data_IF_482169638058
#
_entry.id   IF_482169638058
#
_cell.length_a   1.000
_cell.length_b   1.000
_cell.length_c   1.000
_cell.angle_alpha   90.00
_cell.angle_beta   90.00
_cell.angle_gamma   90.00
#
_symmetry.space_group_name_H-M   'P 1'
#
loop_
_entity.id
_entity.type
_entity.pdbx_description
1 polymer ?
#
# COMPACT_ATOMS: atom_id res chain seq x y z
N UNK A 1 -4.69 6.95 34.20
CA UNK A 1 -4.22 4.90 34.40
C UNK A 1 -2.95 5.00 34.53
N UNK A 2 -1.99 4.61 35.20
CA UNK A 2 -0.25 4.30 35.47
C UNK A 2 -0.35 3.24 35.28
N UNK A 3 0.05 3.08 34.11
CA UNK A 3 1.03 1.53 34.09
C UNK A 3 2.66 1.53 34.10
N UNK A 4 3.21 1.05 34.95
CA UNK A 4 4.85 0.72 34.90
C UNK A 4 5.28 0.54 33.75
N UNK A 5 4.68 -0.29 32.75
CA UNK A 5 5.39 -0.42 31.63
C UNK A 5 4.52 -0.19 30.77
N UNK A 6 4.59 0.53 30.09
CA UNK A 6 4.10 1.46 29.08
C UNK A 6 4.43 1.16 27.65
N UNK A 7 4.83 0.63 26.40
CA UNK A 7 5.29 0.60 25.17
C UNK A 7 4.19 1.56 24.02
N UNK A 8 5.61 2.46 23.48
CA UNK A 8 4.48 2.73 22.31
C UNK A 8 5.03 2.68 21.15
N UNK A 9 4.00 3.18 19.87
CA UNK A 9 4.31 2.30 18.69
C UNK A 9 5.12 3.39 17.83
N UNK A 10 5.25 4.68 18.57
CA UNK A 10 6.65 5.94 17.98
C UNK A 10 7.06 6.45 19.06
N UNK A 11 8.58 7.33 18.65
CA UNK A 11 9.00 7.90 18.89
C UNK A 11 8.70 9.20 19.61
N UNK A 12 7.41 9.52 19.09
CA UNK A 12 6.25 10.57 19.10
C UNK A 12 5.47 9.98 20.36
N UNK A 13 5.16 9.08 20.94
CA UNK A 13 4.28 8.25 21.88
C UNK A 13 3.05 9.23 21.87
N UNK A 14 2.83 8.85 20.48
CA UNK A 14 1.04 8.86 20.36
C UNK A 14 0.03 7.58 20.80
N UNK A 15 0.77 6.58 20.48
CA UNK A 15 0.29 5.57 20.56
C UNK A 15 0.41 4.30 21.39
N UNK A 16 -0.28 3.54 22.26
CA UNK A 16 0.17 2.90 23.59
C UNK A 16 -0.32 1.54 22.18
N UNK A 17 0.47 0.56 22.73
CA UNK A 17 0.58 -0.73 21.95
C UNK A 17 1.18 -1.62 22.43
N UNK A 18 0.47 -1.33 24.00
CA UNK A 18 0.35 -3.18 25.20
C UNK A 18 -1.15 -3.14 24.78
N UNK A 19 -1.08 -4.63 24.21
CA UNK A 19 -2.44 -5.52 24.35
C UNK A 19 -3.39 -5.37 26.08
N UNK A 20 -2.30 -5.86 27.00
CA UNK A 20 -3.22 -5.65 28.45
C UNK A 20 -4.01 -4.37 28.49
N UNK A 21 -3.51 -3.31 28.58
CA UNK A 21 -4.09 -1.92 28.38
C UNK A 21 -5.54 -1.83 27.41
N UNK A 22 -5.25 -2.25 26.33
CA UNK A 22 -6.13 -1.89 25.09
C UNK A 22 -7.23 -3.03 25.76
N UNK A 23 -7.16 -4.01 26.28
CA UNK A 23 -8.61 -4.77 26.56
C UNK A 23 -8.43 -4.76 27.90
N UNK A 24 -8.04 -3.96 29.28
CA UNK A 24 -8.49 -3.74 30.01
C UNK A 24 -9.64 -2.18 29.66
N UNK A 25 -8.93 -1.13 28.68
CA UNK A 25 -9.74 -0.10 28.55
C UNK A 25 -10.91 -0.62 27.80
N UNK A 26 -10.59 -1.19 26.79
CA UNK A 26 -11.92 -1.88 26.33
C UNK A 26 -12.99 -2.25 27.16
N UNK A 27 -12.50 -2.85 28.28
CA UNK A 27 -13.91 -3.82 29.07
C UNK A 27 -14.00 -2.69 30.13
N UNK A 28 -13.55 -2.27 30.57
CA UNK A 28 -13.83 -0.62 31.53
C UNK A 28 -15.01 0.35 30.38
N UNK A 29 -14.38 0.76 29.30
CA UNK A 29 -15.84 1.23 28.44
C UNK A 29 -16.65 0.96 28.32
N UNK A 30 -16.36 -0.36 27.95
CA UNK A 30 -17.71 -0.89 27.31
C UNK A 30 -18.58 -0.93 28.68
N UNK A 31 -18.58 -1.31 30.05
CA UNK A 31 -19.12 -0.92 30.97
C UNK A 31 -19.79 0.19 31.28
N UNK A 32 -18.62 1.21 31.31
CA UNK A 32 -18.81 2.35 32.33
C UNK A 32 -20.05 3.50 30.93
N UNK A 33 -19.99 2.94 29.63
CA UNK A 33 -20.67 3.65 28.20
C UNK A 33 -21.95 2.89 28.17
N UNK A 34 -22.21 1.28 28.41
CA UNK A 34 -23.41 0.95 28.79
C UNK A 34 -24.38 1.15 29.75
N UNK A 35 -23.72 1.78 30.91
CA UNK A 35 -24.44 2.23 32.21
C UNK A 35 -24.52 3.79 31.52
N UNK A 36 -23.64 4.55 31.10
CA UNK A 36 -23.61 6.26 30.73
C UNK A 36 -25.00 6.08 29.62
N UNK A 37 -25.07 4.99 28.41
CA UNK A 37 -26.11 5.18 27.49
C UNK A 37 -27.71 4.70 28.04
N UNK A 38 -27.90 4.25 29.51
CA UNK A 38 -29.03 3.72 30.11
C UNK A 38 -29.44 4.78 31.09
N UNK A 39 -28.54 5.82 31.53
CA UNK A 39 -28.64 6.93 32.11
C UNK A 39 -29.27 8.30 31.48
N UNK A 40 -28.46 8.27 30.46
CA UNK A 40 -29.21 9.24 29.41
C UNK A 40 -29.29 8.98 28.06
N UNK A 41 -30.49 8.36 27.76
CA UNK A 41 -31.22 7.65 26.34
C UNK A 41 -30.66 8.69 25.20
N UNK A 42 -31.23 10.39 25.48
CA UNK A 42 -30.74 11.10 24.64
C UNK A 42 -29.53 11.48 23.93
N UNK A 43 -28.26 11.61 24.35
CA UNK A 43 -27.18 11.18 24.88
C UNK A 43 -26.94 10.38 23.74
N UNK A 44 -26.91 8.74 24.17
CA UNK A 44 -26.61 7.68 23.59
C UNK A 44 -27.84 7.31 22.38
N UNK A 45 -28.66 8.34 21.58
CA UNK A 45 -29.13 8.48 20.74
C UNK A 45 -28.27 9.27 19.52
N UNK A 46 -28.10 10.72 20.07
CA UNK A 46 -27.03 11.38 18.99
C UNK A 46 -25.66 10.85 18.87
N UNK A 47 -25.21 10.00 20.04
CA UNK A 47 -24.00 9.62 19.90
C UNK A 47 -24.53 8.36 19.09
N UNK A 48 -25.15 7.69 18.46
CA UNK A 48 -25.37 6.64 18.12
C UNK A 48 -25.60 7.12 16.25
N UNK A 49 -26.19 8.12 16.05
CA UNK A 49 -26.68 8.90 15.05
C UNK A 49 -25.08 9.36 14.45
N UNK A 50 -24.52 10.11 15.22
CA UNK A 50 -23.32 10.42 14.65
C UNK A 50 -22.14 9.41 14.20
N UNK A 51 -22.02 8.02 14.95
CA UNK A 51 -21.33 7.10 14.48
C UNK A 51 -22.06 6.12 13.49
N UNK A 52 -23.23 6.01 13.22
CA UNK A 52 -23.65 5.72 11.99
C UNK A 52 -23.60 6.70 10.63
N UNK A 53 -23.78 7.92 10.56
CA UNK A 53 -23.24 8.86 10.01
C UNK A 53 -21.68 9.06 9.14
N UNK A 54 -21.32 8.92 10.52
CA UNK A 54 -19.48 8.86 10.18
C UNK A 54 -18.99 7.30 9.39
N UNK A 55 -19.98 6.35 9.92
CA UNK A 55 -19.75 4.66 9.16
C UNK A 55 -19.99 5.07 7.93
N UNK A 56 -21.24 5.25 7.50
CA UNK A 56 -21.67 5.55 5.98
C UNK A 56 -20.82 6.52 4.69
N UNK A 57 -20.55 8.01 5.71
CA UNK A 57 -19.67 8.54 5.02
C UNK A 57 -18.18 7.60 4.90
N UNK A 58 -17.82 6.99 5.44
CA UNK A 58 -16.55 6.13 5.12
C UNK A 58 -16.82 5.40 4.21
N UNK A 59 -18.31 4.40 4.09
CA UNK A 59 -17.95 3.31 3.52
C UNK A 59 -18.58 3.79 1.77
N UNK A 60 -19.18 4.92 1.80
CA UNK A 60 -19.43 5.67 1.12
C UNK A 60 -18.16 6.42 0.18
N UNK A 61 -16.80 6.77 0.68
CA UNK A 61 -15.95 7.05 0.25
C UNK A 61 -14.81 5.89 -0.14
N UNK A 62 -15.33 4.70 0.08
CA UNK A 62 -14.68 3.66 -0.02
C UNK A 62 -15.01 3.00 -1.43
N UNK A 63 -16.17 3.20 -1.55
CA UNK A 63 -16.80 3.06 -2.35
C UNK A 63 -16.10 3.18 -3.80
N UNK A 64 -16.61 4.65 -3.68
CA UNK A 64 -16.19 5.44 -4.75
C UNK A 64 -14.90 5.49 -4.65
N UNK A 65 -14.40 5.38 -4.22
CA UNK A 65 -12.40 5.21 -4.42
C UNK A 65 -12.71 3.89 -5.43
N UNK A 66 -13.18 2.71 -4.76
CA UNK A 66 -13.21 1.58 -5.53
C UNK A 66 -13.58 1.18 -6.98
N UNK A 67 -14.65 2.47 -7.01
CA UNK A 67 -15.55 2.53 -8.62
C UNK A 67 -14.49 3.20 -8.98
N UNK A 68 -14.24 4.33 -8.66
CA UNK A 68 -12.81 4.88 -9.46
C UNK A 68 -11.80 4.78 -9.72
N UNK A 69 -11.28 3.55 -9.28
CA UNK A 69 -10.01 2.39 -9.32
C UNK A 69 -10.85 1.47 -10.50
N UNK A 70 -11.70 0.91 -10.14
CA UNK A 70 -12.79 0.29 -11.53
C UNK A 70 -12.73 1.20 -12.67
N UNK A 71 -12.97 2.52 -13.10
CA UNK A 71 -13.42 3.01 -14.21
C UNK A 71 -12.09 3.68 -14.32
N UNK A 72 -10.99 3.87 -14.12
CA UNK A 72 -9.77 4.03 -14.24
C UNK A 72 -8.71 2.76 -14.63
N UNK A 73 -9.43 1.64 -14.51
CA UNK A 73 -8.62 0.13 -14.51
C UNK A 73 -9.04 -0.01 -15.88
N UNK A 74 -9.74 0.61 -17.41
CA UNK A 74 -10.47 0.19 -18.35
C UNK A 74 -9.87 0.93 -19.08
N UNK A 75 -8.51 0.53 -19.15
CA UNK A 75 -7.72 1.04 -20.97
C UNK A 75 -6.53 1.09 -20.45
N UNK A 76 -6.23 1.60 -19.45
CA UNK A 76 -4.70 2.49 -19.35
C UNK A 76 -3.85 1.54 -18.92
N UNK A 77 -2.56 1.62 -19.42
CA UNK A 77 -1.18 0.96 -19.29
C UNK A 77 -0.88 1.18 -17.61
N UNK A 78 -0.85 -0.52 -16.82
CA UNK A 78 -0.04 -0.47 -15.72
C UNK A 78 1.05 0.25 -15.45
N UNK A 79 1.54 0.55 -16.12
CA UNK A 79 2.89 1.68 -16.24
C UNK A 79 2.70 2.63 -15.38
N UNK A 80 1.63 3.66 -16.42
CA UNK A 80 1.63 4.71 -16.39
C UNK A 80 0.87 5.45 -14.92
N UNK A 81 0.56 4.41 -13.42
CA UNK A 81 0.49 4.52 -12.29
C UNK A 81 1.35 4.34 -11.39
N UNK A 82 2.92 3.96 -12.28
CA UNK A 82 4.19 3.73 -11.31
C UNK A 82 4.52 4.92 -11.22
N UNK A 83 4.47 5.31 -9.94
CA UNK A 83 5.04 6.58 -9.39
C UNK A 83 6.60 7.02 -9.76
N UNK A 84 6.84 7.58 -10.63
CA UNK A 84 8.56 8.34 -11.17
C UNK A 84 9.34 6.90 -11.70
N UNK A 85 8.52 6.11 -12.47
CA UNK A 85 9.00 5.24 -13.86
C UNK A 85 9.18 6.37 -14.93
N UNK A 86 10.29 5.78 -15.23
CA UNK A 86 10.34 6.90 -16.62
C UNK A 86 10.66 5.28 -17.96
N UNK A 87 9.49 5.35 -18.34
CA UNK A 87 9.92 4.48 -19.68
C UNK A 87 10.89 4.95 -20.72
N UNK A 88 11.27 3.32 -21.62
CA UNK A 88 12.10 3.87 -22.74
C UNK A 88 10.88 4.02 -24.08
N UNK A 89 11.66 4.52 -25.30
CA UNK A 89 10.19 4.55 -26.28
C UNK A 89 10.09 3.37 -26.96
N UNK A 90 11.29 2.36 -27.37
CA UNK A 90 11.04 0.97 -28.25
C UNK A 90 10.35 0.35 -27.56
N UNK A 91 9.27 -0.28 -28.61
CA UNK A 91 8.41 -1.27 -28.61
C UNK A 91 9.00 -2.95 -28.47
N UNK A 92 10.27 -2.85 -28.52
CA UNK A 92 11.01 -4.32 -28.99
C UNK A 92 11.44 -4.72 -28.09
N UNK A 93 11.05 -5.27 -27.53
CA UNK A 93 11.54 -6.07 -26.17
C UNK A 93 12.73 -6.76 -26.21
N UNK A 94 13.24 -7.10 -27.05
CA UNK A 94 14.58 -7.72 -27.10
C UNK A 94 15.90 -6.81 -27.16
N UNK A 95 14.98 -5.40 -26.96
CA UNK A 95 16.23 -4.53 -26.63
C UNK A 95 15.98 -3.53 -25.69
N UNK A 96 14.70 -3.73 -24.80
CA UNK A 96 14.36 -2.90 -23.26
C UNK A 96 15.39 -3.21 -22.49
N UNK A 97 15.74 -2.47 -21.57
CA UNK A 97 16.48 -2.42 -20.17
C UNK A 97 15.83 -1.79 -19.55
N UNK A 98 16.26 -2.43 -18.10
CA UNK A 98 15.30 -1.95 -16.94
C UNK A 98 16.04 -1.37 -15.64
N UNK A 99 16.92 0.46 -15.42
CA UNK A 99 17.72 0.10 -14.67
C UNK A 99 16.65 0.42 -13.35
N UNK A 100 16.78 -0.22 -12.12
CA UNK A 100 16.64 -0.19 -11.01
C UNK A 100 17.64 0.66 -10.37
N UNK A 101 17.17 1.98 -9.75
CA UNK A 101 18.01 3.13 -9.28
C UNK A 101 17.82 3.15 -7.91
N UNK A 102 18.91 3.83 -7.06
CA UNK A 102 18.52 4.03 -5.47
C UNK A 102 18.26 4.97 -5.30
N UNK A 103 16.80 5.60 -4.86
CA UNK A 103 16.87 7.22 -4.45
C UNK A 103 16.38 8.34 -5.86
N UNK A 104 15.95 9.29 -5.87
CA UNK A 104 15.65 10.65 -6.80
C UNK A 104 16.91 11.07 -7.05
N UNK A 105 17.88 10.71 -6.67
CA UNK A 105 19.45 11.88 -6.99
C UNK A 105 19.88 10.90 -8.02
N UNK A 106 20.12 9.55 -7.71
CA UNK A 106 20.24 8.49 -8.93
C UNK A 106 19.78 8.78 -10.33
N UNK A 107 18.24 8.74 -9.51
CA UNK A 107 17.30 8.95 -10.76
C UNK A 107 17.29 9.91 -11.55
N UNK A 108 17.58 11.32 -11.01
CA UNK A 108 17.73 12.59 -12.04
C UNK A 108 19.16 12.15 -12.86
N UNK A 109 19.86 11.89 -12.35
CA UNK A 109 21.75 11.77 -13.11
C UNK A 109 21.04 10.49 -14.20
N UNK A 110 20.97 9.35 -14.08
CA UNK A 110 20.66 8.40 -14.44
C UNK A 110 19.66 9.21 -16.10
N UNK A 111 18.22 9.53 -15.56
CA UNK A 111 17.68 10.06 -16.50
C UNK A 111 18.41 11.11 -17.99
N UNK A 112 19.33 11.68 -17.35
CA UNK A 112 20.12 12.85 -17.65
C UNK A 112 21.42 11.67 -19.07
N UNK A 113 21.67 10.38 -18.78
CA UNK A 113 22.85 10.10 -19.22
C UNK A 113 22.08 8.65 -19.77
N UNK A 114 21.26 8.40 -19.57
CA UNK A 114 20.33 6.96 -20.22
C UNK A 114 19.88 7.44 -22.12
N UNK A 115 19.85 6.11 -22.97
CA UNK A 115 18.96 6.33 -23.89
C UNK A 115 17.82 5.77 -23.71
N UNK A 116 17.04 7.05 -23.91
CA UNK A 116 15.94 7.00 -23.82
C UNK A 116 15.17 6.01 -24.85
N UNK A 117 15.88 5.98 -26.19
CA UNK A 117 15.16 4.84 -26.73
C UNK A 117 14.86 3.32 -26.18
N UNK A 118 15.86 2.88 -25.58
CA UNK A 118 15.55 1.33 -25.19
C UNK A 118 15.70 1.24 -23.47
N UNK A 119 16.09 1.89 -22.48
CA UNK A 119 16.58 2.01 -21.37
C UNK A 119 15.73 2.88 -20.42
N UNK A 120 14.99 1.91 -19.47
CA UNK A 120 13.60 2.24 -18.77
C UNK A 120 14.38 2.91 -17.45
N UNK A 121 14.26 3.21 -16.18
CA UNK A 121 14.50 3.89 -15.27
C UNK A 121 13.02 3.61 -14.05
N UNK A 122 13.32 3.08 -13.27
CA UNK A 122 12.60 3.11 -11.92
C UNK A 122 13.88 3.05 -10.64
N UNK A 123 13.29 4.13 -9.54
CA UNK A 123 13.99 4.40 -8.65
C UNK A 123 13.47 4.06 -7.52
N UNK A 124 13.87 3.10 -6.60
CA UNK A 124 13.68 2.43 -5.35
C UNK A 124 14.15 3.40 -4.11
N UNK A 125 12.82 3.68 -3.16
CA UNK A 125 12.97 4.50 -2.23
C UNK A 125 12.97 4.18 -0.96
N UNK A 126 13.82 4.55 0.36
CA UNK A 126 13.22 4.37 1.62
C UNK A 126 13.80 3.02 2.08
N UNK A 127 13.24 3.15 3.06
CA UNK A 127 13.98 1.40 4.07
C UNK A 127 12.79 0.34 2.79
N UNK A 128 13.73 -0.75 2.27
CA UNK A 128 13.32 -2.07 1.65
C UNK A 128 12.82 -2.45 2.31
N UNK A 129 11.20 -3.42 2.05
CA UNK A 129 11.21 -4.38 2.78
C UNK A 129 11.78 -5.92 2.26
N UNK A 130 12.88 -6.36 3.64
CA UNK A 130 13.13 -7.56 3.26
C UNK A 130 11.95 -8.85 3.45
N UNK A 131 11.82 -8.97 1.84
CA UNK A 131 10.73 -10.19 1.78
C UNK A 131 11.35 -11.56 1.81
N UNK A 132 12.28 -12.15 2.36
CA UNK A 132 13.08 -13.19 2.66
C UNK A 132 12.21 -13.42 4.28
N UNK A 133 11.87 -12.52 5.37
CA UNK A 133 11.57 -12.44 6.23
C UNK A 133 10.15 -12.04 6.67
N UNK A 134 9.32 -11.36 5.93
CA UNK A 134 7.97 -11.20 5.18
C UNK A 134 7.25 -12.16 5.23
N UNK A 135 6.00 -11.65 5.91
CA UNK A 135 4.70 -12.73 5.32
C UNK A 135 3.72 -11.69 3.92
N UNK A 136 3.40 -12.87 3.36
CA UNK A 136 2.97 -12.00 1.87
C UNK A 136 1.91 -11.12 2.14
N UNK A 137 1.31 -10.94 3.40
CA UNK A 137 0.35 -9.82 3.80
C UNK A 137 1.60 -8.13 4.00
N UNK A 138 2.25 -8.54 4.08
CA UNK A 138 3.71 -7.37 4.51
C UNK A 138 3.57 -6.85 2.91
N UNK A 139 4.44 -7.89 2.08
CA UNK A 139 4.30 -7.78 0.87
C UNK A 139 3.63 -7.21 0.20
N UNK A 140 2.52 -7.18 -0.27
CA UNK A 140 1.73 -6.81 -1.13
C UNK A 140 0.88 -5.65 -0.65
N UNK A 141 1.33 -4.90 0.33
CA UNK A 141 1.23 -4.06 1.27
C UNK A 141 2.32 -2.91 0.73
N UNK A 142 3.49 -3.38 0.27
CA UNK A 142 4.33 -2.16 0.12
C UNK A 142 4.25 -1.71 -1.61
N UNK A 143 4.19 -0.77 -1.64
CA UNK A 143 3.82 0.25 -2.89
C UNK A 143 5.25 -0.58 -3.73
N UNK A 144 6.33 0.15 -3.12
CA UNK A 144 7.51 -0.17 -4.00
C UNK A 144 7.35 -2.06 -4.79
N UNK A 145 7.09 -2.77 -4.15
CA UNK A 145 7.27 -4.15 -4.14
C UNK A 145 5.85 -4.02 -5.51
N UNK A 146 4.74 -3.75 -5.03
CA UNK A 146 3.90 -3.58 -6.14
C UNK A 146 4.17 -2.74 -7.60
N UNK A 147 4.62 -1.68 -7.07
CA UNK A 147 5.35 -1.17 -8.62
C UNK A 147 6.39 -1.75 -9.68
N UNK A 148 7.59 -2.83 -8.68
CA UNK A 148 8.45 -3.16 -9.64
C UNK A 148 7.89 -4.86 -9.94
N UNK A 149 6.84 -5.45 -9.18
CA UNK A 149 5.95 -6.19 -10.12
C UNK A 149 5.43 -5.91 -11.47
N UNK A 150 4.54 -4.37 -11.20
CA UNK A 150 3.88 -4.02 -12.35
C UNK A 150 4.89 -3.30 -13.90
N UNK A 151 6.40 -2.93 -13.43
CA UNK A 151 7.17 -2.60 -14.32
C UNK A 151 7.69 -3.72 -15.24
N UNK A 152 8.03 -5.02 -14.17
CA UNK A 152 8.31 -6.13 -14.94
C UNK A 152 7.50 -6.71 -15.73
N UNK A 153 6.09 -6.94 -15.40
CA UNK A 153 5.41 -7.48 -15.83
C UNK A 153 4.75 -8.79 -16.22
N UNK A 154 5.78 -9.43 -15.76
CA UNK A 154 5.20 -11.10 -15.55
C UNK A 154 4.18 -11.40 -15.08
N UNK A 155 3.55 -10.65 -13.88
CA UNK A 155 2.85 -10.93 -12.12
C UNK A 155 3.21 -11.63 -11.75
N UNK A 156 1.95 -12.49 -10.62
CA UNK A 156 3.12 -12.97 -9.45
C UNK A 156 2.07 -14.98 -9.71
N UNK A 157 3.20 -15.48 -8.96
CA UNK A 157 2.77 -17.18 -8.27
C UNK A 157 2.19 -17.00 -6.82
N UNK A 158 1.20 -16.50 -6.48
CA UNK A 158 0.92 -16.93 -5.19
C UNK A 158 -0.44 -17.25 -5.12
N UNK A 159 -0.75 -18.19 -4.73
CA UNK A 159 -1.73 -18.91 -4.39
C UNK A 159 -2.84 -18.43 -3.38
N UNK A 160 -2.62 -16.67 -3.41
CA UNK A 160 -3.46 -16.29 -2.36
C UNK A 160 -4.52 -15.41 -2.12
N UNK A 161 -5.79 -15.44 -1.50
CA UNK A 161 -6.57 -14.36 -1.45
C UNK A 161 -6.22 -12.84 -1.61
N UNK A 162 -5.01 -12.10 -1.50
CA UNK A 162 -4.47 -11.12 -1.18
C UNK A 162 -4.19 -10.81 -2.49
N UNK A 163 -3.81 -11.37 -3.50
CA UNK A 163 -3.08 -11.89 -4.84
C UNK A 163 -4.28 -11.92 -5.47
N UNK A 164 -5.58 -11.50 -5.84
CA UNK A 164 -6.51 -11.22 -7.00
C UNK A 164 -6.78 -10.03 -7.63
N UNK A 165 -6.05 -9.14 -7.01
CA UNK A 165 -5.20 -7.67 -7.66
C UNK A 165 -4.15 -8.07 -8.65
N UNK A 166 -3.66 -9.61 -8.58
CA UNK A 166 -2.17 -9.19 -9.44
C UNK A 166 -2.85 -10.19 -11.00
N UNK A 167 -1.76 -9.74 -11.59
CA UNK A 167 -2.07 -10.66 -13.01
C UNK A 167 -1.43 -12.29 -12.37
N UNK A 168 -1.74 -13.34 -13.22
CA UNK A 168 -1.09 -14.81 -12.60
C UNK A 168 0.13 -14.61 -13.22
N UNK A 169 0.74 -15.14 -12.80
CA UNK A 169 2.85 -15.44 -13.36
C UNK A 169 2.76 -15.78 -14.72
N UNK A 170 3.66 -15.14 -15.73
CA UNK A 170 3.49 -15.91 -16.84
C UNK A 170 4.45 -14.78 -17.22
N UNK A 171 5.95 -15.96 -17.53
CA UNK A 171 7.40 -15.81 -18.25
C UNK A 171 7.01 -14.63 -19.68
N UNK A 172 6.10 -14.80 -20.24
CA UNK A 172 5.94 -14.44 -21.63
C UNK A 172 5.08 -12.72 -21.79
N UNK A 173 5.20 -12.28 -20.66
CA UNK A 173 4.74 -11.01 -20.23
C UNK A 173 6.19 -10.27 -20.00
N UNK A 174 7.13 -10.72 -19.68
CA UNK A 174 8.19 -10.12 -19.13
C UNK A 174 8.38 -8.66 -20.31
N UNK A 175 8.75 -7.71 -19.67
CA UNK A 175 8.88 -6.44 -20.92
C UNK A 175 10.05 -6.56 -20.76
N UNK A 176 11.06 -6.68 -20.40
CA UNK A 176 12.52 -6.43 -20.27
C UNK A 176 13.24 -7.67 -21.17
N UNK A 177 14.27 -7.12 -21.87
CA UNK A 177 15.28 -8.07 -22.25
C UNK A 177 16.25 -8.05 -20.80
N UNK A 178 16.66 -6.95 -20.54
CA UNK A 178 17.86 -7.08 -19.28
C UNK A 178 17.23 -6.27 -17.76
N UNK A 179 17.79 -6.56 -16.98
CA UNK A 179 17.77 -6.10 -15.51
C UNK A 179 18.25 -5.86 -14.83
N UNK A 180 19.01 -4.39 -14.64
CA UNK A 180 20.39 -3.88 -14.11
C UNK A 180 19.87 -3.28 -12.65
N UNK A 181 20.72 -3.59 -11.93
CA UNK A 181 20.51 -3.21 -10.21
C UNK A 181 21.66 -2.78 -9.63
#
# INVERSE_FOLDING_TARGET
SFSTVTSYENQTKKAINNKFIQEALTEFLKEKLNIYFIEKPEDAEKISNQVLINKRSRENAEKARQALKGKLSGGMDPLNRVKKFVDCRTKDLSRRELYIVEGDSALGSCKLGRDAEFQAIIPIRGKILNCLKADYGKIFKSDIIIDIIKVIGTGIEVNSKLAKDFVKFDLNNLRWDKIII
#
